data_IF_937657905824
#
_entry.id   IF_937657905824
#
_cell.length_a   1.000
_cell.length_b   1.000
_cell.length_c   1.000
_cell.angle_alpha   90.00
_cell.angle_beta   90.00
_cell.angle_gamma   90.00
#
_symmetry.space_group_name_H-M   'P 1'
#
loop_
_entity.id
_entity.type
_entity.pdbx_description
1 polymer ?
#
# COMPACT_ATOMS: atom_id res chain seq x y z
N UNK A 1 57.71 7.79 -28.55
CA UNK A 1 58.53 6.29 -28.46
C UNK A 1 59.86 6.24 -27.81
N UNK A 2 59.56 5.00 -27.02
CA UNK A 2 60.38 4.65 -25.85
C UNK A 2 59.96 3.87 -25.16
N UNK A 3 60.42 2.70 -24.51
CA UNK A 3 60.10 1.19 -25.15
C UNK A 3 59.88 0.53 -23.67
N UNK A 4 59.92 -0.90 -24.50
CA UNK A 4 58.93 -1.96 -24.14
C UNK A 4 60.03 -2.81 -22.56
N UNK A 5 59.50 -3.22 -21.78
CA UNK A 5 60.78 -4.41 -21.16
C UNK A 5 59.87 -4.96 -20.57
N UNK A 6 59.76 -6.58 -20.34
CA UNK A 6 58.60 -7.76 -19.82
C UNK A 6 59.67 -8.74 -18.77
N UNK A 7 59.00 -9.23 -17.83
CA UNK A 7 59.28 -10.73 -16.74
C UNK A 7 58.35 -10.44 -16.37
N UNK A 8 57.48 -11.34 -15.61
CA UNK A 8 57.39 -13.16 -15.68
C UNK A 8 58.26 -13.33 -13.86
N UNK A 9 57.88 -13.91 -12.75
CA UNK A 9 57.36 -14.72 -12.69
C UNK A 9 56.14 -14.58 -11.46
N UNK A 10 55.22 -15.48 -10.55
CA UNK A 10 54.55 -16.56 -10.61
C UNK A 10 53.26 -16.93 -9.77
N UNK A 11 53.34 -18.25 -9.72
CA UNK A 11 52.15 -18.76 -9.03
C UNK A 11 51.90 -18.43 -7.39
N UNK A 12 51.25 -18.99 -6.35
CA UNK A 12 50.43 -19.48 -5.18
C UNK A 12 49.09 -19.72 -5.31
N UNK A 13 48.62 -20.82 -4.94
CA UNK A 13 47.71 -21.55 -4.32
C UNK A 13 47.25 -21.28 -3.52
N UNK A 14 46.27 -21.01 -2.48
CA UNK A 14 45.98 -21.20 -0.92
C UNK A 14 44.88 -21.02 -1.13
N UNK A 15 44.00 -21.84 0.02
CA UNK A 15 42.50 -22.58 -0.04
C UNK A 15 41.48 -21.78 0.62
N UNK A 16 40.05 -21.96 0.14
CA UNK A 16 39.01 -21.54 0.96
C UNK A 16 39.05 -22.01 2.29
N UNK A 17 38.50 -21.43 3.44
CA UNK A 17 37.20 -21.91 3.70
C UNK A 17 36.04 -21.12 2.94
N UNK A 18 34.74 -21.07 2.83
CA UNK A 18 33.84 -21.87 3.57
C UNK A 18 33.11 -20.70 4.65
N UNK A 19 32.44 -20.27 3.74
CA UNK A 19 31.33 -19.34 4.46
C UNK A 19 30.02 -19.57 4.61
N UNK A 20 29.75 -21.11 4.63
CA UNK A 20 28.29 -21.57 4.34
C UNK A 20 27.38 -21.48 5.80
N UNK A 21 28.31 -21.29 6.84
CA UNK A 21 27.39 -21.44 7.99
C UNK A 21 26.87 -20.01 8.44
N UNK A 22 26.24 -19.08 7.77
CA UNK A 22 24.83 -18.22 7.93
C UNK A 22 24.12 -18.53 6.76
N UNK A 23 23.73 -19.51 6.71
CA UNK A 23 22.46 -20.07 6.23
C UNK A 23 22.09 -21.18 6.93
N UNK A 24 22.56 -22.53 7.92
CA UNK A 24 22.12 -22.92 8.54
C UNK A 24 21.29 -22.48 9.66
N UNK A 25 21.65 -21.06 10.45
CA UNK A 25 21.36 -20.73 11.62
C UNK A 25 19.70 -20.19 11.84
N UNK A 26 19.69 -19.94 10.32
CA UNK A 26 18.15 -18.90 9.82
C UNK A 26 17.22 -20.40 9.54
N UNK A 27 17.29 -21.46 9.12
CA UNK A 27 16.33 -22.13 9.33
C UNK A 27 15.81 -23.00 10.96
N UNK A 28 16.45 -22.94 11.94
CA UNK A 28 16.36 -23.28 12.75
C UNK A 28 14.93 -23.13 13.71
N UNK A 29 14.15 -21.85 12.91
CA UNK A 29 12.54 -21.04 13.70
C UNK A 29 11.47 -21.73 13.16
N UNK A 30 11.25 -22.81 12.05
CA UNK A 30 9.97 -23.49 11.72
C UNK A 30 9.78 -24.68 12.23
N UNK A 31 10.13 -24.75 13.36
CA UNK A 31 8.75 -25.93 14.05
C UNK A 31 8.81 -26.05 15.51
N UNK A 32 7.14 -25.96 15.46
CA UNK A 32 6.36 -26.42 16.91
C UNK A 32 5.22 -25.58 16.46
N UNK A 33 4.72 -25.67 15.54
CA UNK A 33 3.03 -25.35 15.50
C UNK A 33 1.94 -26.49 15.62
N UNK A 34 2.17 -27.50 16.50
CA UNK A 34 0.79 -28.59 16.59
C UNK A 34 0.55 -29.08 18.03
N UNK A 35 1.43 -28.17 19.47
CA UNK A 35 1.03 -28.32 20.75
C UNK A 35 0.08 -27.34 20.72
N UNK A 36 -0.23 -26.03 20.32
CA UNK A 36 -0.75 -25.04 20.57
C UNK A 36 -2.68 -25.36 20.72
N UNK A 37 -2.72 -26.53 19.82
CA UNK A 37 -4.27 -26.96 19.47
C UNK A 37 -5.21 -27.82 20.87
N UNK A 38 -3.65 -27.83 21.44
CA UNK A 38 -4.09 -29.13 22.73
C UNK A 38 -5.04 -28.15 24.01
N UNK A 39 -5.28 -26.98 23.81
CA UNK A 39 -5.69 -25.63 24.90
C UNK A 39 -7.16 -25.21 24.97
N UNK A 40 -7.89 -25.82 23.97
CA UNK A 40 -9.13 -25.13 23.50
C UNK A 40 -9.74 -26.45 24.33
N UNK A 41 -10.14 -25.94 25.55
CA UNK A 41 -10.84 -27.20 25.96
C UNK A 41 -12.81 -26.55 26.25
N UNK A 42 -13.83 -27.50 25.51
CA UNK A 42 -14.62 -27.18 25.92
C UNK A 42 -15.74 -26.78 27.23
N UNK A 43 -15.93 -25.52 27.10
CA UNK A 43 -16.73 -24.81 28.39
C UNK A 43 -17.67 -23.94 27.55
N UNK A 44 -19.18 -23.78 28.27
CA UNK A 44 -20.15 -23.91 28.95
C UNK A 44 -20.35 -23.07 29.83
N UNK A 45 -21.68 -22.82 29.59
CA UNK A 45 -22.16 -21.74 30.31
C UNK A 45 -22.98 -21.77 31.23
N UNK A 46 -22.81 -21.50 32.80
CA UNK A 46 -23.19 -21.27 33.70
C UNK A 46 -22.85 -19.73 34.39
N UNK A 47 -23.84 -19.21 35.53
CA UNK A 47 -23.66 -17.89 36.07
C UNK A 47 -22.94 -18.17 37.24
N UNK A 48 -23.08 -16.73 37.51
CA UNK A 48 -22.46 -16.04 38.94
C UNK A 48 -20.83 -16.18 39.71
N UNK A 49 -20.62 -15.43 39.89
CA UNK A 49 -19.22 -15.33 40.95
C UNK A 49 -18.12 -14.31 40.78
N UNK A 50 -18.23 -13.02 42.00
CA UNK A 50 -17.29 -12.57 42.07
C UNK A 50 -16.03 -13.13 42.53
N UNK A 51 -14.83 -13.05 41.73
CA UNK A 51 -13.87 -13.46 42.52
C UNK A 51 -12.39 -12.73 42.28
N UNK A 52 -12.32 -12.11 43.60
CA UNK A 52 -11.25 -11.16 43.62
C UNK A 52 -9.78 -12.14 43.59
N UNK A 53 -8.56 -12.57 42.99
CA UNK A 53 -7.14 -13.20 43.24
C UNK A 53 -6.28 -12.49 42.83
N UNK A 54 -5.63 -12.05 43.47
CA UNK A 54 -3.69 -11.47 43.09
C UNK A 54 -3.17 -11.61 42.75
N UNK A 55 -2.66 -10.28 42.04
CA UNK A 55 -1.07 -10.77 41.24
C UNK A 55 -0.72 -12.17 40.37
N UNK A 56 -0.63 -11.92 39.21
CA UNK A 56 1.07 -11.49 38.68
C UNK A 56 1.23 -10.52 37.69
N UNK A 57 1.74 -9.65 37.50
CA UNK A 57 2.39 -9.23 36.13
C UNK A 57 2.73 -9.54 35.58
N UNK A 58 2.09 -9.62 33.73
CA UNK A 58 3.22 -10.15 32.48
C UNK A 58 2.39 -9.64 31.63
N UNK A 59 2.73 -7.93 31.00
CA UNK A 59 2.19 -7.42 29.98
C UNK A 59 1.56 -7.91 28.87
N UNK A 60 0.52 -8.61 28.62
CA UNK A 60 0.02 -8.89 27.31
C UNK A 60 -1.70 -8.65 27.97
N UNK A 61 -1.67 -7.30 28.00
CA UNK A 61 -3.43 -7.12 27.84
C UNK A 61 -3.63 -6.55 26.21
N UNK A 62 -4.38 -7.83 25.83
CA UNK A 62 -4.79 -7.51 24.73
C UNK A 62 -5.56 -6.35 24.40
N UNK A 63 -5.56 -4.96 23.84
CA UNK A 63 -5.65 -3.66 23.52
C UNK A 63 -7.65 -3.79 23.21
N UNK A 64 -7.74 -4.96 22.77
CA UNK A 64 -9.10 -5.27 21.65
C UNK A 64 -10.17 -4.97 23.08
N UNK A 65 -9.56 -6.13 24.35
CA UNK A 65 -9.98 -6.51 25.30
C UNK A 65 -10.68 -4.59 26.65
N UNK A 66 -10.63 -3.95 26.27
CA UNK A 66 -11.06 -2.77 26.73
C UNK A 66 -11.93 -1.73 25.93
N UNK A 67 -11.70 -1.51 24.97
CA UNK A 67 -12.35 -1.04 23.83
C UNK A 67 -13.94 -1.67 23.86
N UNK A 68 -14.65 -3.15 24.21
CA UNK A 68 -15.70 -3.78 24.37
C UNK A 68 -16.15 -3.16 25.53
N UNK A 69 -15.26 -3.05 26.42
CA UNK A 69 -16.24 -2.63 27.46
C UNK A 69 -16.93 -1.27 27.69
N UNK A 70 -16.39 -0.06 26.50
CA UNK A 70 -16.93 1.37 27.01
C UNK A 70 -17.90 1.18 25.70
N UNK A 71 -18.59 0.43 24.83
CA UNK A 71 -19.68 0.79 24.13
C UNK A 71 -19.62 0.64 22.95
N UNK A 72 -18.34 1.74 22.48
CA UNK A 72 -17.84 2.21 21.24
C UNK A 72 -16.52 1.86 20.59
N UNK A 73 -16.58 0.28 20.09
CA UNK A 73 -15.44 -0.45 18.83
C UNK A 73 -15.37 1.28 17.79
N UNK A 74 -14.94 1.67 18.02
CA UNK A 74 -14.35 2.77 16.69
C UNK A 74 -13.31 2.11 15.60
N UNK A 75 -13.91 1.05 14.99
CA UNK A 75 -12.93 0.36 14.15
C UNK A 75 -13.13 1.66 13.33
N UNK A 76 -11.40 1.93 13.08
CA UNK A 76 -11.47 2.73 11.99
C UNK A 76 -11.59 2.36 10.46
N UNK A 77 -12.63 3.49 10.35
CA UNK A 77 -12.81 3.52 8.66
C UNK A 77 -12.04 2.95 7.78
N UNK A 78 -11.81 2.00 7.25
CA UNK A 78 -10.97 1.26 6.38
C UNK A 78 -11.30 1.74 4.99
N UNK A 79 -10.90 2.85 4.35
CA UNK A 79 -11.29 3.05 2.91
C UNK A 79 -9.79 2.54 1.93
N UNK A 80 -10.91 1.65 1.30
CA UNK A 80 -9.99 0.61 0.20
C UNK A 80 -10.34 1.51 -1.34
N UNK A 81 -9.20 1.56 -1.95
CA UNK A 81 -9.41 1.72 -3.54
C UNK A 81 -8.73 1.14 -4.34
N UNK A 82 -8.10 1.32 -5.81
CA UNK A 82 -7.25 0.05 -6.56
C UNK A 82 -6.52 1.23 -7.74
N UNK A 83 -5.23 1.18 -7.48
CA UNK A 83 -4.65 1.49 -8.23
C UNK A 83 -3.61 1.68 -9.50
N UNK A 84 -4.01 1.74 -10.76
CA UNK A 84 -3.43 1.41 -12.48
C UNK A 84 -1.56 1.50 -12.17
N UNK A 85 -1.18 0.88 -12.22
CA UNK A 85 0.46 0.50 -12.06
C UNK A 85 1.48 -0.27 -13.35
N UNK A 86 2.29 0.05 -13.75
CA UNK A 86 3.66 -0.93 -14.53
C UNK A 86 4.74 -1.36 -13.61
N UNK A 87 4.85 -2.63 -13.92
CA UNK A 87 6.00 -3.05 -13.38
C UNK A 87 7.19 -2.69 -14.11
N UNK A 88 8.79 -3.03 -13.54
CA UNK A 88 9.54 -3.10 -14.78
C UNK A 88 9.64 -3.26 -15.57
N UNK A 89 8.48 -4.55 -16.21
CA UNK A 89 8.88 -4.79 -17.36
C UNK A 89 7.62 -4.33 -18.55
N UNK A 90 7.06 -3.20 -17.99
CA UNK A 90 5.94 -2.42 -18.49
C UNK A 90 4.45 -3.48 -18.47
N UNK A 91 4.49 -4.46 -17.78
CA UNK A 91 3.17 -5.09 -17.80
C UNK A 91 2.41 -4.58 -16.90
N UNK A 92 1.03 -3.97 -17.34
CA UNK A 92 0.54 -3.47 -16.13
C UNK A 92 0.12 -4.18 -14.98
N UNK A 93 -0.27 -3.93 -14.05
CA UNK A 93 -0.99 -4.39 -12.86
C UNK A 93 -1.86 -3.51 -11.84
N UNK A 94 -2.73 -4.10 -10.78
CA UNK A 94 -3.34 -2.76 -10.36
C UNK A 94 -2.73 -3.62 -8.56
N UNK A 95 -2.62 -1.95 -7.91
CA UNK A 95 -2.38 -2.21 -6.36
C UNK A 95 -3.44 -2.24 -5.71
N UNK A 96 -4.05 -2.72 -4.40
CA UNK A 96 -5.03 -2.21 -3.77
C UNK A 96 -3.92 -1.60 -2.63
N UNK A 97 -4.46 -0.56 -2.35
CA UNK A 97 -4.31 0.72 -1.36
C UNK A 97 -5.51 0.73 -0.14
N UNK A 98 -5.37 0.50 0.89
CA UNK A 98 -5.88 1.03 2.01
C UNK A 98 -5.48 1.98 3.00
N UNK A 99 -6.79 3.06 3.21
CA UNK A 99 -6.18 4.23 4.32
C UNK A 99 -6.98 3.64 5.73
N UNK A 100 -6.47 3.95 6.36
CA UNK A 100 -6.55 4.25 7.72
C UNK A 100 -6.43 5.63 8.54
N UNK A 101 -7.64 5.77 8.97
CA UNK A 101 -7.05 7.11 10.33
C UNK A 101 -6.75 6.46 11.70
N UNK A 102 -6.08 7.16 12.10
CA UNK A 102 -5.88 6.79 13.96
C UNK A 102 -5.54 8.34 14.82
N UNK A 103 -5.78 8.24 15.68
CA UNK A 103 -5.40 9.43 17.11
C UNK A 103 -4.46 9.56 17.60
N UNK A 104 -3.80 7.64 17.64
CA UNK A 104 -2.83 7.52 17.91
C UNK A 104 -1.52 7.99 18.17
N UNK A 105 -1.10 8.64 16.71
CA UNK A 105 0.21 9.49 17.00
C UNK A 105 0.13 10.34 15.54
N UNK A 106 0.69 11.45 15.47
CA UNK A 106 0.74 12.02 13.75
C UNK A 106 1.68 11.19 13.10
N UNK A 107 1.79 11.36 12.14
CA UNK A 107 2.28 11.12 10.42
C UNK A 107 2.08 10.40 10.02
N UNK A 108 2.43 9.93 8.60
CA UNK A 108 2.33 9.28 7.63
C UNK A 108 2.82 7.50 8.17
N UNK A 109 2.42 6.32 8.00
CA UNK A 109 2.41 5.35 8.06
C UNK A 109 2.49 4.51 6.85
N UNK A 110 4.06 3.60 6.30
CA UNK A 110 3.41 3.27 5.44
C UNK A 110 3.78 1.79 5.68
N UNK A 111 2.72 0.64 5.35
CA UNK A 111 3.23 -0.54 5.18
C UNK A 111 2.90 -0.72 3.68
N UNK A 112 3.78 -1.77 3.23
CA UNK A 112 4.55 -2.16 1.94
C UNK A 112 4.17 -3.30 1.65
N UNK A 113 4.21 -4.83 2.22
CA UNK A 113 3.93 -5.85 1.69
C UNK A 113 4.54 -6.36 0.36
N UNK A 114 5.78 -6.06 0.50
CA UNK A 114 6.46 -6.58 -0.99
C UNK A 114 6.47 -5.59 -1.34
N UNK A 115 6.65 -4.24 -1.80
CA UNK A 115 6.93 -3.58 -2.65
C UNK A 115 8.16 -2.71 -2.66
N UNK A 116 8.73 -2.02 -3.27
CA UNK A 116 10.27 -1.15 -3.12
C UNK A 116 9.64 -0.05 -2.39
N UNK A 117 10.78 0.56 -1.59
CA UNK A 117 10.57 1.77 -0.71
C UNK A 117 11.46 2.35 -2.06
N UNK A 118 10.67 3.50 -2.69
CA UNK A 118 11.19 4.58 -3.99
C UNK A 118 11.09 5.90 -3.03
N UNK A 119 11.87 6.88 -4.13
CA UNK A 119 11.38 8.08 -3.65
C UNK A 119 10.51 9.01 -4.27
N UNK A 120 10.06 8.38 -5.44
CA UNK A 120 8.72 8.62 -6.27
C UNK A 120 7.78 8.11 -5.66
N UNK A 121 7.25 7.28 -4.63
CA UNK A 121 6.50 6.85 -3.66
C UNK A 121 6.09 7.67 -2.24
N UNK A 122 7.29 8.16 -2.04
CA UNK A 122 7.70 9.21 -0.49
C UNK A 122 6.84 10.23 -0.98
N UNK A 123 7.47 10.81 -2.30
CA UNK A 123 7.00 12.03 -2.63
C UNK A 123 5.62 12.07 -3.10
N UNK A 124 4.76 11.17 -3.75
CA UNK A 124 3.34 11.18 -4.47
C UNK A 124 2.80 10.75 -3.02
N UNK A 125 3.27 9.96 -2.01
CA UNK A 125 2.18 10.12 -0.37
C UNK A 125 1.89 11.18 -0.12
N UNK A 126 3.15 12.29 0.08
CA UNK A 126 2.88 13.76 0.85
C UNK A 126 2.38 14.61 0.11
N UNK A 127 2.15 14.72 -1.50
CA UNK A 127 1.90 15.55 -2.14
C UNK A 127 0.12 14.78 -1.67
N UNK A 128 -0.57 13.63 -2.33
CA UNK A 128 -1.89 13.41 -2.21
C UNK A 128 -2.35 13.86 -0.93
N UNK A 129 -1.22 13.29 0.44
CA UNK A 129 -2.13 13.46 1.47
C UNK A 129 -2.21 15.40 1.50
N UNK A 130 -1.73 16.12 1.12
CA UNK A 130 -1.97 17.89 1.01
C UNK A 130 -2.88 17.79 -0.10
N UNK A 131 -2.63 17.43 -1.03
CA UNK A 131 -4.07 18.08 -1.93
C UNK A 131 -5.54 17.26 -1.94
N UNK A 132 -5.42 16.12 -0.70
CA UNK A 132 -6.73 15.63 -0.31
C UNK A 132 -7.08 16.34 0.99
N UNK A 133 -6.21 17.17 1.51
CA UNK A 133 -6.63 18.17 2.47
C UNK A 133 -7.60 19.14 1.81
N UNK A 134 -6.55 19.46 1.09
CA UNK A 134 -7.28 20.93 0.35
C UNK A 134 -8.49 20.81 -0.58
N UNK A 135 -8.57 19.82 -0.96
CA UNK A 135 -9.65 19.64 -1.89
C UNK A 135 -11.46 18.92 -0.87
N UNK A 136 -10.94 18.75 0.21
CA UNK A 136 -11.86 18.39 1.25
C UNK A 136 -12.01 19.72 2.35
N UNK A 137 -11.30 20.82 1.92
CA UNK A 137 -11.46 21.99 3.14
C UNK A 137 -11.61 21.26 4.67
N UNK A 138 -11.12 19.98 4.98
CA UNK A 138 -10.75 19.27 6.31
C UNK A 138 -9.27 19.86 6.53
N UNK A 139 -8.71 20.65 7.39
CA UNK A 139 -7.70 21.03 8.36
C UNK A 139 -7.37 19.91 8.97
N UNK A 140 -6.17 19.30 8.76
CA UNK A 140 -5.59 18.37 9.43
C UNK A 140 -6.17 18.14 11.35
N UNK A 141 -6.89 16.96 10.94
CA UNK A 141 -7.52 16.39 12.32
C UNK A 141 -6.00 16.03 12.96
N UNK A 142 -5.64 16.13 14.13
CA UNK A 142 -4.21 15.48 14.84
C UNK A 142 -3.83 13.53 14.38
N UNK A 143 -4.79 13.32 13.69
CA UNK A 143 -4.83 11.84 13.05
C UNK A 143 -3.37 11.31 12.44
N UNK A 144 -2.85 10.20 12.94
CA UNK A 144 -1.82 9.94 11.80
C UNK A 144 -2.62 9.05 11.03
N UNK A 145 -1.73 8.71 9.32
CA UNK A 145 -2.21 7.97 8.65
C UNK A 145 -1.48 6.86 8.11
N UNK A 146 -2.42 5.56 8.71
CA UNK A 146 -1.87 3.98 7.91
C UNK A 146 -2.34 4.20 6.48
N UNK A 147 -1.17 3.66 5.60
CA UNK A 147 -1.63 3.36 4.29
C UNK A 147 -1.02 2.07 3.87
N UNK A 148 -1.78 0.96 4.23
CA UNK A 148 -1.22 -0.18 3.66
C UNK A 148 -1.20 -0.55 2.16
N UNK A 149 -0.34 -0.70 1.03
CA UNK A 149 -0.54 -1.26 -0.11
C UNK A 149 -0.34 -2.82 -0.32
N UNK A 150 -0.91 -3.47 -0.96
CA UNK A 150 -1.31 -5.09 -1.10
C UNK A 150 -0.84 -5.14 -2.59
N UNK A 151 -0.51 -6.22 -3.27
CA UNK A 151 0.14 -6.10 -4.23
C UNK A 151 -0.31 -7.39 -5.13
N UNK A 152 -1.06 -7.97 -6.49
CA UNK A 152 -0.98 -8.93 -7.11
C UNK A 152 -0.54 -9.63 -7.49
N UNK A 153 0.59 -10.32 -7.13
CA UNK A 153 2.16 -11.53 -7.05
C UNK A 153 2.92 -11.53 -6.49
N UNK A 154 3.96 -12.73 -6.25
CA UNK A 154 4.67 -12.94 -5.91
C UNK A 154 6.33 -12.01 -6.47
N UNK A 155 6.68 -12.08 -5.17
CA UNK A 155 7.81 -11.23 -4.78
C UNK A 155 8.17 -10.03 -4.80
N UNK A 156 9.37 -8.85 -4.58
CA UNK A 156 9.16 -8.10 -4.44
C UNK A 156 9.06 -6.95 -5.81
N UNK A 157 8.10 -5.77 -5.78
CA UNK A 157 7.56 -5.34 -7.07
C UNK A 157 8.51 -3.54 -6.37
N UNK A 158 9.31 -3.30 -7.75
CA UNK A 158 10.26 -2.74 -8.00
C UNK A 158 8.97 -1.82 -9.31
N UNK A 159 8.50 -0.93 -8.59
CA UNK A 159 7.35 0.39 -9.10
C UNK A 159 8.22 1.36 -9.86
N UNK A 160 7.23 2.21 -10.68
CA UNK A 160 8.04 3.15 -11.15
C UNK A 160 7.44 4.58 -11.37
N UNK A 161 7.96 5.68 -11.31
CA UNK A 161 7.10 7.04 -11.20
C UNK A 161 6.06 7.22 -10.43
N UNK A 162 5.48 8.54 -10.51
CA UNK A 162 4.41 9.12 -9.40
C UNK A 162 2.91 9.00 -9.41
N UNK A 163 2.91 7.94 -10.87
CA UNK A 163 1.48 8.22 -12.12
C UNK A 163 0.81 7.50 -11.40
N UNK A 164 0.69 6.96 -10.09
CA UNK A 164 -0.45 6.48 -8.98
C UNK A 164 -0.92 7.43 -8.19
N UNK A 165 -0.13 9.00 -8.22
CA UNK A 165 -0.78 9.92 -7.12
C UNK A 165 -2.59 10.57 -7.31
N UNK A 166 -2.39 10.66 -8.28
CA UNK A 166 -4.12 10.60 -8.68
C UNK A 166 -5.62 10.15 -7.89
N UNK A 167 -4.86 8.49 -7.76
CA UNK A 167 -5.71 7.65 -6.99
C UNK A 167 -5.17 7.51 -5.96
N UNK A 168 -3.93 8.32 -5.40
CA UNK A 168 -4.01 8.10 -4.32
C UNK A 168 -4.96 9.59 -3.52
N UNK A 169 -4.52 10.72 -4.12
CA UNK A 169 -5.35 11.81 -3.90
C UNK A 169 -7.08 11.02 -3.91
N UNK A 170 -7.31 10.34 -4.80
CA UNK A 170 -8.60 10.00 -4.69
C UNK A 170 -9.27 9.25 -3.48
N UNK A 171 -8.08 8.19 -2.72
CA UNK A 171 -8.81 7.36 -1.64
C UNK A 171 -8.13 8.43 -0.71
N UNK A 172 -7.34 8.59 -0.49
CA UNK A 172 -7.36 9.79 0.67
C UNK A 172 -8.24 11.03 0.83
N UNK A 173 -9.08 11.46 -0.38
CA UNK A 173 -10.15 12.44 -0.25
C UNK A 173 -11.72 11.72 0.27
N UNK A 174 -11.64 10.49 -0.35
CA UNK A 174 -13.07 9.51 -0.34
C UNK A 174 -12.53 9.19 1.36
N UNK A 175 -11.83 8.92 1.60
CA UNK A 175 -11.43 8.73 3.58
C UNK A 175 -11.66 9.65 4.27
N UNK A 176 -11.30 10.92 3.97
CA UNK A 176 -11.21 12.34 4.23
C UNK A 176 -13.15 12.37 4.67
N UNK A 177 -13.77 12.07 3.72
CA UNK A 177 -14.85 12.04 3.59
C UNK A 177 -16.04 11.35 4.14
N UNK A 178 -15.37 9.68 4.79
CA UNK A 178 -16.20 8.65 5.04
C UNK A 178 -16.78 8.62 3.95
N UNK A 179 -16.44 8.35 2.97
CA UNK A 179 -17.38 7.82 1.55
C UNK A 179 -16.27 6.66 0.89
N UNK A 180 -17.37 5.41 0.54
CA UNK A 180 -16.21 4.26 0.19
C UNK A 180 -16.49 4.75 -1.38
N UNK A 181 -15.28 4.52 -2.33
CA UNK A 181 -15.19 5.11 -3.66
C UNK A 181 -15.64 3.95 -4.36
N UNK A 182 -16.64 4.57 -5.67
CA UNK A 182 -16.46 3.41 -6.37
C UNK A 182 -15.17 2.50 -6.99
N UNK A 183 -15.63 1.28 -7.61
CA UNK A 183 -14.46 0.70 -8.09
C UNK A 183 -14.60 0.13 -9.53
N UNK A 184 -15.55 0.98 -10.54
CA UNK A 184 -15.91 0.90 -11.79
C UNK A 184 -15.33 1.75 -12.41
N UNK A 185 -14.65 2.92 -11.43
CA UNK A 185 -13.44 4.18 -12.57
C UNK A 185 -12.42 3.51 -11.72
N UNK A 186 -10.85 3.52 -12.28
CA UNK A 186 -9.64 3.79 -11.87
C UNK A 186 -9.32 5.30 -12.63
N UNK A 187 -7.85 5.75 -11.86
CA UNK A 187 -7.46 6.95 -12.25
C UNK A 187 -5.96 6.82 -12.11
N UNK A 188 -5.46 7.33 -13.30
CA UNK A 188 -3.80 7.52 -13.29
C UNK A 188 -3.22 8.82 -13.56
N UNK A 189 -2.42 9.48 -12.83
CA UNK A 189 -1.94 10.72 -13.37
C UNK A 189 -0.78 10.87 -12.64
N UNK A 190 -0.07 12.17 -12.82
CA UNK A 190 0.38 13.10 -11.63
C UNK A 190 -0.12 14.28 -11.59
N UNK A 191 -0.54 14.66 -10.07
CA UNK A 191 -0.83 15.85 -10.02
C UNK A 191 0.09 17.03 -10.10
N UNK A 192 -0.26 18.08 -10.24
CA UNK A 192 0.23 19.89 -10.42
C UNK A 192 -0.26 20.34 -9.45
N UNK A 193 0.84 21.17 -8.81
CA UNK A 193 0.30 22.44 -7.65
C UNK A 193 -0.74 23.31 -7.64
N UNK A 194 -1.50 23.38 -9.30
CA UNK A 194 -2.46 23.75 -9.51
C UNK A 194 -3.38 22.96 -9.56
N UNK A 195 -3.49 21.98 -9.08
CA UNK A 195 -4.87 20.56 -9.25
C UNK A 195 -4.55 19.77 -10.82
N UNK A 196 -3.97 20.66 -11.92
CA UNK A 196 -4.19 19.51 -13.01
C UNK A 196 -3.60 18.03 -13.20
N UNK A 197 -4.24 17.11 -13.96
CA UNK A 197 -3.30 15.62 -14.20
C UNK A 197 -2.46 16.10 -15.04
N UNK A 198 -1.04 16.10 -15.09
CA UNK A 198 -0.01 15.73 -15.67
C UNK A 198 -0.02 14.60 -16.52
N UNK A 199 0.35 14.13 -17.54
CA UNK A 199 0.62 13.27 -18.77
C UNK A 199 1.66 12.25 -17.91
N UNK A 200 1.23 11.14 -18.24
CA UNK A 200 1.92 9.57 -17.82
C UNK A 200 1.59 8.34 -18.72
N UNK A 201 3.02 8.01 -18.47
CA UNK A 201 3.16 6.34 -19.24
C UNK A 201 2.45 5.64 -19.25
N UNK A 202 2.07 4.31 -20.36
CA UNK A 202 1.71 2.80 -20.41
C UNK A 202 0.30 2.60 -20.39
N UNK A 203 -0.38 4.29 -20.81
CA UNK A 203 -1.85 4.35 -20.38
C UNK A 203 -2.83 2.81 -21.46
N UNK A 204 -2.03 2.27 -22.25
CA UNK A 204 -2.24 0.81 -22.39
C UNK A 204 -2.62 -0.16 -21.50
N UNK A 205 -1.60 -0.64 -21.23
CA UNK A 205 -1.23 -1.36 -20.19
C UNK A 205 -1.80 -1.45 -18.73
N UNK A 206 -2.01 0.31 -18.56
CA UNK A 206 -2.98 0.40 -17.30
C UNK A 206 -4.49 0.04 -17.39
N UNK A 207 -5.01 0.44 -18.56
CA UNK A 207 -6.42 0.25 -18.90
C UNK A 207 -6.15 -1.16 -19.15
N UNK A 208 -5.79 -2.12 -19.79
CA UNK A 208 -5.53 -3.57 -19.89
C UNK A 208 -5.94 -4.27 -18.58
N UNK A 209 -5.02 -3.67 -17.62
CA UNK A 209 -4.95 -3.79 -15.92
C UNK A 209 -6.44 -3.66 -15.18
N UNK A 210 -6.80 -2.55 -15.45
CA UNK A 210 -7.77 -2.28 -15.08
C UNK A 210 -9.39 -2.94 -15.50
N UNK A 211 -9.15 -2.97 -16.61
CA UNK A 211 -10.20 -3.81 -17.49
C UNK A 211 -10.15 -5.19 -16.92
N UNK A 212 -9.33 -6.13 -16.86
CA UNK A 212 -8.37 -7.31 -16.34
C UNK A 212 -9.11 -7.27 -15.10
N UNK A 213 -9.00 -6.28 -13.80
CA UNK A 213 -9.56 -6.00 -12.75
C UNK A 213 -11.01 -5.96 -12.42
N UNK A 214 -11.76 -5.62 -13.57
CA UNK A 214 -13.13 -5.48 -13.54
C UNK A 214 -13.66 -4.40 -13.77
N UNK A 215 -12.98 -3.18 -13.64
CA UNK A 215 -13.48 -1.77 -13.87
C UNK A 215 -13.56 -1.83 -15.57
N UNK A 216 -14.49 -0.79 -15.56
CA UNK A 216 -15.51 -0.52 -16.44
C UNK A 216 -14.73 1.03 -17.18
N UNK A 217 -14.22 1.98 -16.51
CA UNK A 217 -13.62 3.24 -17.11
C UNK A 217 -11.96 3.86 -16.13
N UNK A 218 -11.13 3.72 -17.18
CA UNK A 218 -10.12 4.39 -16.79
C UNK A 218 -9.97 5.73 -17.00
N UNK A 219 -9.56 6.55 -15.85
CA UNK A 219 -9.70 8.17 -16.15
C UNK A 219 -8.17 8.53 -16.50
N UNK A 220 -7.63 9.36 -17.47
CA UNK A 220 -6.22 9.56 -17.72
C UNK A 220 -6.25 11.21 -17.37
N UNK A 221 -4.98 11.85 -18.15
CA UNK A 221 -4.70 13.17 -18.09
C UNK A 221 -5.40 13.34 -19.61
N UNK A 222 -5.80 14.97 -19.23
CA UNK A 222 -6.53 15.43 -20.78
C UNK A 222 -6.03 14.93 -21.87
N UNK A 223 -5.95 14.99 -23.17
CA UNK A 223 -5.52 14.53 -24.32
C UNK A 223 -4.37 13.24 -23.99
N UNK A 224 -4.43 12.32 -23.09
CA UNK A 224 -4.30 11.11 -23.20
C UNK A 224 -5.26 9.72 -23.36
N UNK A 225 -6.09 9.95 -24.43
CA UNK A 225 -7.39 8.93 -24.46
C UNK A 225 -6.62 7.87 -25.17
N UNK A 226 -7.18 6.89 -25.14
CA UNK A 226 -6.59 5.56 -26.03
C UNK A 226 -7.80 4.62 -26.12
N UNK A 227 -8.29 4.10 -27.34
CA UNK A 227 -9.29 2.84 -27.83
C UNK A 227 -8.55 1.93 -27.10
N UNK A 228 -8.97 1.00 -26.24
CA UNK A 228 -8.38 -0.14 -25.61
C UNK A 228 -10.01 -0.73 -25.19
N UNK A 229 -10.07 -1.66 -26.35
CA UNK A 229 -11.29 -3.13 -26.34
C UNK A 229 -11.72 -3.56 -24.83
N UNK A 230 -12.87 -2.77 -24.48
CA UNK A 230 -13.43 -3.60 -23.33
C UNK A 230 -13.30 -2.53 -21.96
N UNK A 231 -12.93 -1.67 -22.18
CA UNK A 231 -12.72 -0.03 -21.32
C UNK A 231 -13.01 1.07 -21.59
N UNK A 232 -13.92 2.06 -21.14
CA UNK A 232 -13.08 3.61 -21.67
C UNK A 232 -12.21 4.12 -20.68
N UNK A 233 -11.59 4.64 -21.63
CA UNK A 233 -10.06 6.07 -21.55
C UNK A 233 -10.70 7.08 -21.71
N UNK A 234 -11.06 7.66 -20.43
CA UNK A 234 -11.37 8.75 -21.11
C UNK A 234 -10.54 10.45 -19.99
N UNK A 235 -10.38 11.43 -20.46
CA UNK A 235 -9.01 12.35 -20.38
C UNK A 235 -9.76 13.24 -19.38
N UNK A 236 -9.47 13.60 -18.38
CA UNK A 236 -9.84 14.88 -17.46
C UNK A 236 -9.07 15.63 -17.03
N UNK A 237 -9.15 16.66 -16.57
CA UNK A 237 -8.33 18.25 -16.78
C UNK A 237 -7.63 18.26 -15.18
N UNK A 238 -8.11 17.85 -14.02
CA UNK A 238 -7.96 18.12 -13.00
C UNK A 238 -8.11 17.08 -11.53
N UNK A 239 -7.57 17.05 -10.66
CA UNK A 239 -8.07 15.46 -9.67
C UNK A 239 -9.22 16.10 -9.25
N UNK A 240 -9.98 17.21 -9.19
CA UNK A 240 -11.15 17.37 -8.55
C UNK A 240 -12.32 16.65 -9.43
N UNK A 241 -12.64 16.83 -11.07
CA UNK A 241 -12.95 15.99 -12.11
C UNK A 241 -12.89 14.70 -11.27
N UNK A 242 -11.82 14.22 -11.04
CA UNK A 242 -11.40 12.84 -10.92
C UNK A 242 -12.02 12.16 -9.51
N UNK A 243 -11.89 13.48 -8.42
CA UNK A 243 -11.99 13.02 -7.43
C UNK A 243 -14.18 13.09 -7.69
N UNK A 244 -14.99 14.21 -8.05
CA UNK A 244 -16.28 14.17 -8.12
C UNK A 244 -17.01 12.59 -9.05
N UNK A 245 -16.08 12.49 -10.03
CA UNK A 245 -16.29 10.89 -10.69
C UNK A 245 -16.28 9.87 -10.07
N UNK A 246 -15.51 9.67 -9.20
CA UNK A 246 -14.95 8.21 -8.39
C UNK A 246 -16.06 8.50 -7.25
N UNK A 247 -16.27 9.31 -6.74
CA UNK A 247 -17.08 9.30 -5.57
C UNK A 247 -18.21 9.35 -5.47
N UNK A 248 -18.79 9.78 -7.05
CA UNK A 248 -20.93 9.71 -7.24
C UNK A 248 -20.98 8.34 -7.87
N UNK A 249 -20.54 7.53 -8.47
CA UNK A 249 -20.46 6.06 -8.53
C UNK A 249 -22.19 5.99 -7.83
N UNK A 250 -22.46 5.11 -8.69
CA UNK A 250 -23.70 4.45 -8.47
C UNK A 250 -24.45 3.04 -8.95
#
# INVERSE_FOLDING_TARGET
MAPDSATDVDETRSSRPEDSSLVEELERKIVNRREFLKGVGVGGATAGGVGIGTARLSERVSFQSLATLAGEEVVPSKTTYYLPAVDGSERGLILTVDIEFTDAREGIFVNLAGMEVRHDLQVALREAVTTARELRGRRPSKSGILVSFTATGDGILALRGKSWEAGLTVVLAAALSEVTPGTETLVTGVVADDGKLLPVGSIESKARAARAFGARQLLVPDGQEQQVSGITVEGVASIEQAVDIVLNEQ
#
